data_IF_582885054682
#
_entry.id   IF_582885054682
#
_cell.length_a   1.000
_cell.length_b   1.000
_cell.length_c   1.000
_cell.angle_alpha   90.00
_cell.angle_beta   90.00
_cell.angle_gamma   90.00
#
_symmetry.space_group_name_H-M   'P 1'
#
loop_
_entity.id
_entity.type
_entity.pdbx_description
1 polymer ?
#
# COMPACT_ATOMS: atom_id res chain seq x y z
N UNK A 1 8.90 -21.36 13.16
CA UNK A 1 9.32 -20.30 12.09
C UNK A 1 7.63 -19.63 12.26
N UNK A 2 7.83 -18.24 12.54
CA UNK A 2 6.76 -17.72 12.75
C UNK A 2 6.38 -16.81 11.41
N UNK A 3 4.99 -17.54 11.43
CA UNK A 3 4.02 -17.44 10.15
C UNK A 3 3.80 -15.87 9.57
N UNK A 4 4.55 -14.60 10.11
CA UNK A 4 4.13 -13.43 9.80
C UNK A 4 4.36 -12.52 8.73
N UNK A 5 4.97 -13.79 7.55
CA UNK A 5 5.17 -13.26 6.21
C UNK A 5 4.03 -12.85 5.65
N UNK A 6 3.40 -11.65 5.61
CA UNK A 6 2.24 -11.20 5.27
C UNK A 6 2.71 -10.16 3.94
N UNK A 7 2.30 -10.54 2.40
CA UNK A 7 3.13 -9.30 1.65
C UNK A 7 2.55 -7.92 2.00
N UNK A 8 0.90 -7.68 2.23
CA UNK A 8 0.78 -5.90 2.78
C UNK A 8 1.20 -5.60 3.98
N UNK A 9 2.03 -6.67 5.42
CA UNK A 9 2.42 -6.26 6.64
C UNK A 9 4.06 -5.49 6.06
N UNK A 10 4.66 -6.52 4.96
CA UNK A 10 5.96 -5.94 4.58
C UNK A 10 5.83 -4.56 4.16
N UNK A 11 4.52 -4.37 2.79
CA UNK A 11 4.25 -3.01 2.75
C UNK A 11 4.29 -2.09 3.40
N UNK A 12 3.44 -2.04 4.51
CA UNK A 12 3.22 -1.03 5.71
C UNK A 12 3.97 -1.00 6.13
N UNK A 13 4.44 -2.01 6.98
CA UNK A 13 5.70 -2.16 7.84
C UNK A 13 6.93 -1.34 7.26
N UNK A 14 7.26 -1.50 6.19
CA UNK A 14 8.68 -1.25 5.59
C UNK A 14 8.48 0.34 5.46
N UNK A 15 7.50 0.30 4.65
CA UNK A 15 6.80 1.79 4.28
C UNK A 15 6.80 2.86 5.30
N UNK A 16 6.05 2.43 6.32
CA UNK A 16 6.75 3.27 7.59
C UNK A 16 7.87 3.26 8.33
N UNK A 17 8.46 2.40 8.55
CA UNK A 17 10.04 2.31 8.60
C UNK A 17 10.93 3.32 8.18
N UNK A 18 10.47 3.36 6.47
CA UNK A 18 11.65 3.80 5.94
C UNK A 18 11.44 5.26 6.16
N UNK A 19 9.53 5.66 6.20
CA UNK A 19 8.95 7.41 6.31
C UNK A 19 9.87 7.65 7.79
N UNK A 20 9.97 7.33 8.63
CA UNK A 20 10.56 7.08 9.68
C UNK A 20 11.71 7.69 9.57
N UNK A 21 12.89 6.35 9.56
CA UNK A 21 14.03 6.53 8.75
C UNK A 21 14.30 7.87 8.23
N UNK A 22 13.59 7.97 6.74
CA UNK A 22 13.98 9.75 6.54
C UNK A 22 13.73 10.62 7.21
N UNK A 23 12.66 10.80 7.75
CA UNK A 23 12.49 11.97 8.64
C UNK A 23 13.72 11.89 10.01
N UNK A 24 13.80 10.65 10.75
CA UNK A 24 15.18 11.13 11.73
C UNK A 24 16.55 11.16 11.38
N UNK A 25 16.56 10.79 9.89
CA UNK A 25 17.89 10.97 9.33
C UNK A 25 17.66 12.54 8.53
N UNK A 26 16.46 13.50 8.67
CA UNK A 26 16.46 14.41 7.83
C UNK A 26 16.60 14.78 6.06
N UNK A 27 16.65 13.07 5.97
CA UNK A 27 16.93 13.32 4.26
C UNK A 27 16.60 13.97 3.28
N UNK A 28 15.21 15.13 3.92
CA UNK A 28 15.13 15.99 2.72
C UNK A 28 15.60 16.91 2.88
N UNK A 29 16.46 17.18 3.35
CA UNK A 29 17.61 18.52 3.85
C UNK A 29 19.16 18.20 3.30
N UNK A 30 19.34 16.51 2.87
CA UNK A 30 20.72 16.49 1.69
C UNK A 30 20.91 17.12 0.88
N UNK A 31 22.01 17.26 0.87
CA UNK A 31 22.80 17.93 -0.24
C UNK A 31 22.38 16.92 -1.64
N UNK A 32 22.37 15.51 -1.79
CA UNK A 32 21.94 14.92 -2.62
C UNK A 32 20.47 14.33 -3.04
N UNK A 33 20.12 14.77 -4.13
CA UNK A 33 18.88 14.81 -5.13
C UNK A 33 18.00 13.50 -4.64
N UNK A 34 18.88 12.85 -4.80
CA UNK A 34 18.20 10.90 -5.07
C UNK A 34 17.67 10.86 -3.69
N UNK A 35 18.43 11.13 -2.31
CA UNK A 35 17.45 10.71 -1.07
C UNK A 35 16.77 11.87 -0.86
N UNK A 36 16.78 13.22 -1.28
CA UNK A 36 15.73 13.83 -0.76
C UNK A 36 14.49 13.36 -1.69
N UNK A 37 14.67 13.09 -3.28
CA UNK A 37 13.29 12.52 -3.53
C UNK A 37 12.99 11.60 -3.17
N UNK A 38 13.75 10.50 -2.71
CA UNK A 38 13.09 9.41 -2.00
C UNK A 38 12.55 9.36 -1.08
N UNK A 39 12.93 10.67 0.34
CA UNK A 39 12.45 10.98 1.42
C UNK A 39 11.03 11.57 0.91
N UNK A 40 10.82 12.15 0.27
CA UNK A 40 9.59 12.95 0.06
C UNK A 40 8.69 12.10 -0.66
N UNK A 41 9.13 11.18 -1.98
CA UNK A 41 8.09 10.09 -2.55
C UNK A 41 7.76 9.16 -1.40
N UNK A 42 8.30 8.83 -0.58
CA UNK A 42 8.08 8.16 0.50
C UNK A 42 6.72 8.31 1.36
N UNK A 43 7.04 9.76 2.08
CA UNK A 43 5.88 10.23 2.42
C UNK A 43 4.66 10.67 1.70
N UNK A 44 5.15 10.81 0.52
CA UNK A 44 3.97 10.98 -0.36
C UNK A 44 3.14 9.68 -0.43
N UNK A 45 3.75 8.81 -1.11
CA UNK A 45 2.90 7.12 -0.98
C UNK A 45 2.41 6.61 0.08
N UNK A 46 2.76 7.48 1.27
CA UNK A 46 2.69 6.56 2.88
C UNK A 46 1.10 7.69 3.10
N UNK A 47 1.21 9.31 2.61
CA UNK A 47 0.05 9.38 3.12
C UNK A 47 -1.25 9.20 1.99
N UNK A 48 -0.48 9.00 0.79
CA UNK A 48 -1.65 8.31 -0.36
C UNK A 48 -2.33 7.23 0.20
N UNK A 49 -1.71 6.00 0.69
CA UNK A 49 -1.89 4.91 0.79
C UNK A 49 -2.82 4.82 2.54
N UNK A 50 -2.44 5.91 3.04
CA UNK A 50 -2.67 5.88 4.76
C UNK A 50 -4.34 6.43 4.97
N UNK A 51 -4.68 7.27 3.75
CA UNK A 51 -5.50 8.01 3.32
C UNK A 51 -6.98 7.12 2.64
N UNK A 52 -6.25 6.31 2.04
CA UNK A 52 -7.46 5.75 1.20
C UNK A 52 -7.90 4.22 2.25
N UNK A 53 -6.87 3.33 3.06
CA UNK A 53 -7.14 2.92 3.87
C UNK A 53 -8.48 3.04 4.78
N UNK A 54 -8.29 4.09 5.59
CA UNK A 54 -9.04 4.74 6.67
C UNK A 54 -10.56 5.61 5.71
N UNK A 55 -10.49 6.10 4.33
CA UNK A 55 -11.28 6.40 3.63
C UNK A 55 -12.65 5.54 3.70
N UNK A 56 -14.05 6.33 3.25
CA UNK A 56 -14.97 6.09 3.03
C UNK A 56 -15.11 5.21 1.25
N UNK A 57 -15.94 4.70 1.47
CA UNK A 57 -15.84 4.40 0.10
C UNK A 57 -16.04 5.13 -1.41
N UNK A 58 -16.37 6.00 -1.00
CA UNK A 58 -16.93 6.89 -1.52
C UNK A 58 -16.17 8.67 -0.84
N UNK A 59 -15.09 8.61 -1.46
CA UNK A 59 -14.10 10.32 -0.42
C UNK A 59 -14.94 11.31 -1.42
N UNK A 60 -14.59 12.28 -0.64
CA UNK A 60 -15.06 13.67 -1.07
C UNK A 60 -14.39 14.29 -1.56
N UNK A 61 -14.74 14.88 -2.90
CA UNK A 61 -13.55 15.45 -4.13
C UNK A 61 -12.46 16.45 -3.83
N UNK A 62 -12.89 16.96 -2.09
CA UNK A 62 -11.50 17.98 -1.81
C UNK A 62 -10.74 17.16 -1.13
N UNK A 63 -10.90 16.17 -0.45
CA UNK A 63 -10.37 15.07 -0.09
C UNK A 63 -9.51 14.10 -1.17
N UNK A 64 -10.35 13.97 -2.31
CA UNK A 64 -9.77 12.79 -3.45
C UNK A 64 -8.67 13.52 -4.40
N UNK A 65 -8.83 14.86 -4.14
CA UNK A 65 -7.80 15.90 -5.24
C UNK A 65 -6.20 15.96 -3.77
N UNK A 66 -6.65 16.34 -2.79
CA UNK A 66 -5.63 16.21 -1.97
C UNK A 66 -4.19 15.10 -2.17
N UNK A 67 -5.26 13.77 -1.85
CA UNK A 67 -4.81 12.63 -2.34
C UNK A 67 -4.35 12.46 -3.52
N UNK A 68 -4.70 12.86 -4.61
CA UNK A 68 -4.62 12.93 -6.12
C UNK A 68 -2.97 13.43 -6.20
N UNK A 69 -3.13 14.45 -5.67
CA UNK A 69 -1.72 15.68 -5.38
C UNK A 69 -0.71 14.83 -5.25
N UNK A 70 -0.92 13.83 -3.73
CA UNK A 70 0.42 13.14 -3.04
C UNK A 70 0.94 11.75 -4.18
N UNK A 71 -0.48 11.44 -4.59
CA UNK A 71 -0.05 10.21 -5.82
C UNK A 71 0.97 10.74 -6.95
N UNK A 72 0.42 11.71 -7.64
CA UNK A 72 1.38 12.43 -8.69
C UNK A 72 2.42 12.58 -8.20
N UNK A 73 2.78 13.23 -6.92
CA UNK A 73 3.72 13.61 -6.22
C UNK A 73 5.10 12.75 -6.21
N UNK A 74 4.49 11.34 -5.78
CA UNK A 74 5.44 10.16 -5.74
C UNK A 74 5.53 9.91 -7.19
N UNK A 75 5.01 9.68 -8.38
CA UNK A 75 4.96 8.98 -9.35
C UNK A 75 6.22 10.15 -10.08
N UNK A 76 6.30 11.60 -9.94
CA UNK A 76 6.95 12.46 -10.27
C UNK A 76 8.48 12.32 -9.84
N UNK A 77 8.47 12.06 -7.93
CA UNK A 77 9.80 11.95 -7.24
C UNK A 77 10.23 10.38 -8.15
N UNK A 78 9.18 9.17 -8.87
CA UNK A 78 9.56 8.26 -8.91
C UNK A 78 10.37 8.03 -10.18
N UNK A 79 9.86 8.88 -11.18
CA UNK A 79 10.55 8.94 -12.80
C UNK A 79 11.69 10.31 -12.89
N UNK A 80 11.92 11.07 -11.71
CA UNK A 80 13.34 11.91 -11.47
C UNK A 80 14.45 10.86 -10.88
N UNK A 81 13.81 10.27 -10.06
CA UNK A 81 14.75 8.89 -9.39
C UNK A 81 15.34 8.30 -10.56
N UNK A 82 15.26 7.93 -11.63
CA UNK A 82 14.94 6.60 -12.53
C UNK A 82 15.52 7.47 -13.88
N UNK A 83 15.47 8.74 -13.74
CA UNK A 83 16.06 9.62 -14.85
C UNK A 83 17.55 9.57 -14.35
N UNK A 84 17.94 9.92 -12.81
CA UNK A 84 18.74 10.24 -12.38
C UNK A 84 19.96 8.74 -12.98
N UNK A 85 18.96 7.85 -12.03
CA UNK A 85 20.43 6.53 -12.01
C UNK A 85 20.84 5.97 -13.65
N UNK A 86 19.61 6.52 -14.48
CA UNK A 86 20.19 6.32 -15.92
C UNK A 86 21.40 7.41 -16.37
N UNK A 87 21.11 8.26 -15.91
CA UNK A 87 22.52 9.18 -16.62
C UNK A 87 23.51 8.91 -15.65
N UNK A 88 23.70 8.35 -14.38
CA UNK A 88 24.58 7.59 -13.57
C UNK A 88 25.01 6.57 -13.78
N UNK A 89 24.47 5.63 -15.28
CA UNK A 89 24.74 4.32 -15.32
C UNK A 89 24.01 3.23 -14.25
N UNK A 90 23.40 3.39 -13.56
CA UNK A 90 23.03 2.43 -12.34
C UNK A 90 21.76 1.79 -12.77
N UNK A 91 21.92 0.03 -12.45
CA UNK A 91 20.68 -0.13 -13.37
C UNK A 91 19.56 -0.21 -11.53
N UNK A 92 19.15 0.83 -11.14
CA UNK A 92 18.31 0.32 -9.87
C UNK A 92 16.90 0.35 -10.16
N UNK A 93 16.13 1.06 -11.26
CA UNK A 93 15.11 0.96 -11.64
C UNK A 93 15.02 0.05 -12.64
N UNK A 94 13.87 -0.89 -12.51
CA UNK A 94 13.41 -1.46 -13.52
C UNK A 94 11.88 -1.38 -13.58
N UNK A 95 11.49 -1.79 -14.85
CA UNK A 95 9.96 -1.35 -15.03
C UNK A 95 9.22 -2.66 -14.57
N UNK A 96 8.44 -1.82 -13.42
CA UNK A 96 8.03 -2.97 -12.92
C UNK A 96 6.29 -2.77 -13.16
N UNK A 97 5.62 -4.11 -13.70
CA UNK A 97 4.28 -3.21 -14.09
C UNK A 97 3.13 -2.63 -12.78
N UNK A 98 3.98 -3.06 -11.27
CA UNK A 98 3.00 -2.16 -10.48
C UNK A 98 3.17 -0.72 -10.32
N UNK A 99 3.80 -0.38 -10.94
CA UNK A 99 4.15 1.17 -10.85
C UNK A 99 2.98 1.87 -11.94
N UNK A 100 2.86 0.83 -13.19
CA UNK A 100 2.14 1.07 -13.94
C UNK A 100 0.56 1.45 -13.85
N UNK A 101 0.43 0.50 -13.36
CA UNK A 101 -0.97 0.04 -12.25
C UNK A 101 -1.11 1.18 -11.26
N UNK A 102 -0.21 1.75 -10.65
CA UNK A 102 -0.40 2.64 -9.66
C UNK A 102 -0.74 3.74 -10.39
N UNK A 103 -0.10 4.37 -11.78
CA UNK A 103 -0.55 5.08 -12.29
C UNK A 103 -1.79 5.23 -12.48
N UNK A 104 -2.55 4.39 -13.14
CA UNK A 104 -3.48 4.16 -13.81
C UNK A 104 -4.62 4.30 -12.41
N UNK A 105 -4.52 4.11 -11.35
CA UNK A 105 -5.13 4.09 -10.18
C UNK A 105 -5.41 6.06 -9.47
N UNK A 106 -4.32 6.36 -9.73
CA UNK A 106 -4.04 7.70 -9.64
C UNK A 106 -4.60 8.54 -10.57
N UNK A 107 -4.82 8.58 -12.16
CA UNK A 107 -5.22 8.65 -12.96
C UNK A 107 -7.17 8.78 -13.12
N UNK A 108 -7.41 7.67 -12.80
CA UNK A 108 -8.75 7.43 -12.29
C UNK A 108 -9.30 8.38 -11.29
N UNK A 109 -8.96 7.87 -10.28
CA UNK A 109 -9.09 8.83 -9.30
C UNK A 109 -9.13 10.54 -9.65
N UNK A 110 -8.15 10.77 -10.61
CA UNK A 110 -7.90 12.37 -10.39
C UNK A 110 -9.42 12.78 -11.90
N UNK A 111 -9.36 11.60 -12.54
CA UNK A 111 -10.47 11.88 -13.96
C UNK A 111 -11.97 12.31 -12.96
N UNK A 112 -12.46 11.17 -11.75
CA UNK A 112 -13.58 10.98 -10.74
C UNK A 112 -13.78 12.38 -10.23
N UNK A 113 -12.49 13.19 -9.90
CA UNK A 113 -12.52 13.94 -9.21
C UNK A 113 -12.81 15.45 -9.88
N UNK A 114 -12.38 15.24 -11.11
CA UNK A 114 -12.77 16.07 -12.24
C UNK A 114 -14.34 16.33 -12.29
N UNK A 115 -15.14 15.27 -12.56
CA UNK A 115 -16.22 15.13 -12.78
C UNK A 115 -17.34 14.83 -11.83
N UNK A 116 -17.23 15.09 -10.79
CA UNK A 116 -18.11 14.31 -9.48
C UNK A 116 -17.85 14.63 -8.54
N UNK A 117 -18.54 15.19 -7.15
CA UNK A 117 -18.13 15.87 -6.20
C UNK A 117 -17.75 14.45 -4.47
N UNK A 118 -18.28 13.36 -5.46
CA UNK A 118 -17.51 12.38 -4.69
C UNK A 118 -17.00 11.34 -5.44
N UNK A 119 -16.09 10.46 -4.99
CA UNK A 119 -14.70 9.78 -5.84
C UNK A 119 -14.80 8.55 -5.14
N UNK A 120 -14.95 7.57 -5.89
CA UNK A 120 -14.81 6.08 -5.41
C UNK A 120 -13.11 5.65 -5.37
N UNK A 121 -13.46 5.11 -3.46
CA UNK A 121 -12.15 4.77 -3.82
C UNK A 121 -12.07 3.35 -3.92
N UNK A 122 -10.53 3.48 -5.02
CA UNK A 122 -9.80 2.69 -5.72
C UNK A 122 -9.36 1.37 -4.74
N UNK A 123 -8.86 1.51 -3.08
CA UNK A 123 -9.33 0.40 -2.54
C UNK A 123 -10.30 -0.80 -2.32
N UNK A 124 -11.30 -0.39 -2.72
CA UNK A 124 -12.35 -1.11 -3.12
C UNK A 124 -12.30 -1.66 -3.77
N UNK A 125 -11.31 -1.96 -4.74
CA UNK A 125 -11.15 -3.15 -5.91
C UNK A 125 -10.15 -3.92 -5.66
N UNK A 126 -9.19 -3.73 -4.52
CA UNK A 126 -8.17 -4.12 -3.74
C UNK A 126 -8.33 -5.64 -3.11
N UNK A 127 -7.98 -6.55 -3.75
CA UNK A 127 -7.85 -8.09 -2.69
C UNK A 127 -7.10 -8.24 -1.96
N UNK A 128 -6.46 -7.09 -1.61
CA UNK A 128 -5.21 -7.80 -0.29
C UNK A 128 -6.02 -7.58 0.87
N UNK A 129 -7.01 -7.68 0.88
CA UNK A 129 -7.60 -8.12 2.57
C UNK A 129 -8.23 -9.72 2.83
N UNK A 130 -9.38 -10.13 1.21
CA UNK A 130 -9.15 -10.93 0.92
C UNK A 130 -8.16 -12.41 0.62
N UNK A 131 -6.66 -11.79 0.24
CA UNK A 131 -6.17 -12.25 -0.01
C UNK A 131 -5.16 -12.69 1.40
N UNK A 132 -4.78 -12.20 1.92
CA UNK A 132 -4.48 -11.83 3.69
C UNK A 132 -5.28 -12.83 4.26
N UNK A 133 -6.76 -13.01 4.02
CA UNK A 133 -7.21 -13.84 4.97
C UNK A 133 -7.23 -15.34 4.27
N UNK A 134 -7.68 -14.78 2.91
CA UNK A 134 -7.61 -16.66 2.85
C UNK A 134 -6.03 -17.35 2.95
N UNK A 135 -5.19 -16.55 2.82
CA UNK A 135 -3.80 -16.81 3.34
C UNK A 135 -3.55 -17.32 4.48
N UNK A 136 -4.08 -16.63 5.93
CA UNK A 136 -4.31 -17.11 6.90
C UNK A 136 -4.79 -18.29 6.96
N UNK A 137 -6.11 -18.38 6.31
CA UNK A 137 -6.55 -19.41 6.49
C UNK A 137 -5.84 -21.07 6.14
N UNK A 138 -5.72 -20.91 5.00
CA UNK A 138 -4.29 -21.58 4.15
C UNK A 138 -3.61 -22.11 5.06
N UNK A 139 -2.70 -21.30 5.53
CA UNK A 139 -1.46 -21.58 6.53
C UNK A 139 -2.07 -22.55 7.89
N UNK A 140 -3.32 -22.06 8.35
CA UNK A 140 -3.91 -23.25 9.50
C UNK A 140 -4.52 -24.68 9.01
N UNK A 141 -5.05 -24.26 7.65
CA UNK A 141 -5.94 -25.82 7.22
C UNK A 141 -4.52 -26.57 6.85
N UNK A 142 -3.46 -26.32 6.64
CA UNK A 142 -1.74 -26.93 6.10
C UNK A 142 -1.94 -27.80 7.43
N UNK A 143 -2.26 -27.08 8.44
CA UNK A 143 -1.42 -28.20 10.10
C UNK A 143 -2.62 -28.82 10.50
N UNK A 144 -3.39 -29.29 9.88
CA UNK A 144 -4.58 -30.47 10.28
C UNK A 144 -4.24 -31.66 9.07
N UNK A 145 -5.39 -32.40 9.78
CA UNK A 145 -5.56 -33.90 9.13
C UNK A 145 -6.76 -33.23 7.97
N UNK A 146 -6.19 -33.90 6.58
CA UNK A 146 -6.93 -34.00 5.44
C UNK A 146 -8.85 -34.10 5.95
N UNK A 147 -8.71 -34.77 6.66
CA UNK A 147 -10.24 -35.33 6.77
C UNK A 147 -10.57 -34.81 7.56
N UNK A 148 -9.95 -33.36 9.02
CA UNK A 148 -10.80 -32.68 9.65
C UNK A 148 -10.75 -30.85 9.40
N UNK A 149 -10.13 -30.90 7.65
CA UNK A 149 -9.59 -29.65 7.17
C UNK A 149 -10.79 -28.72 6.93
N UNK A 150 -12.41 -29.12 6.81
CA UNK A 150 -13.32 -27.90 6.46
C UNK A 150 -13.76 -27.83 8.47
N UNK A 151 -13.94 -28.57 9.26
CA UNK A 151 -14.40 -28.56 10.11
C UNK A 151 -13.75 -27.36 10.68
N UNK A 152 -12.06 -28.15 10.86
CA UNK A 152 -10.85 -26.86 11.81
C UNK A 152 -10.82 -25.46 11.68
N UNK A 153 -11.17 -25.28 9.88
CA UNK A 153 -11.24 -24.02 9.30
C UNK A 153 -12.46 -23.13 9.92
N UNK A 154 -13.31 -23.74 10.02
CA UNK A 154 -14.36 -22.90 10.71
C UNK A 154 -14.44 -23.15 12.19
N UNK A 155 -14.15 -24.01 12.78
CA UNK A 155 -13.81 -24.02 14.15
C UNK A 155 -13.04 -22.53 14.39
N UNK A 156 -11.65 -22.21 13.82
CA UNK A 156 -10.88 -21.86 14.27
C UNK A 156 -11.55 -20.18 13.79
N UNK A 157 -11.55 -20.19 12.65
CA UNK A 157 -12.38 -18.64 12.31
C UNK A 157 -13.70 -18.41 13.36
N UNK A 158 -14.30 -19.29 13.40
CA UNK A 158 -16.11 -18.90 14.83
C UNK A 158 -15.16 -18.32 15.95
N UNK A 159 -13.99 -19.20 16.33
CA UNK A 159 -13.38 -19.18 17.46
C UNK A 159 -12.59 -16.95 17.47
N UNK A 160 -12.31 -17.15 16.30
CA UNK A 160 -11.34 -15.80 16.28
C UNK A 160 -12.50 -14.57 16.11
N UNK A 161 -13.38 -15.15 15.67
CA UNK A 161 -14.89 -13.98 15.47
C UNK A 161 -15.72 -13.76 16.85
N UNK A 162 -15.94 -15.08 17.61
CA UNK A 162 -16.35 -15.02 19.11
C UNK A 162 -15.47 -13.85 20.29
N UNK A 163 -14.40 -14.12 19.65
CA UNK A 163 -12.87 -13.32 20.85
C UNK A 163 -12.88 -12.14 19.93
N UNK A 164 -12.87 -11.72 19.05
CA UNK A 164 -13.54 -10.56 18.58
C UNK A 164 -14.76 -9.33 18.83
N UNK A 165 -15.86 -9.95 18.98
CA UNK A 165 -16.90 -9.82 19.80
C UNK A 165 -17.37 -9.52 20.69
N UNK A 166 -16.73 -10.39 21.78
CA UNK A 166 -16.44 -10.72 23.24
C UNK A 166 -15.85 -9.49 23.72
N UNK A 167 -14.97 -8.67 23.29
CA UNK A 167 -14.42 -7.32 23.36
C UNK A 167 -15.65 -6.32 23.23
#
# INVERSE_FOLDING_TARGET
MDGSWNKAALTTSLMKFIGDFCRRKKLESFAEEQLRLAASGTRALNFWMSRLYKGPLFIPKSEAQEINESGWHFLACYQRMALLACKEHKCKFTLIPKLHMYWHLVDWMTTQSAQADWVYNVMCESCSMDEDLIGRFCFLTRCVSPRQRVQRSLERYLTQVLLLWSR
#
